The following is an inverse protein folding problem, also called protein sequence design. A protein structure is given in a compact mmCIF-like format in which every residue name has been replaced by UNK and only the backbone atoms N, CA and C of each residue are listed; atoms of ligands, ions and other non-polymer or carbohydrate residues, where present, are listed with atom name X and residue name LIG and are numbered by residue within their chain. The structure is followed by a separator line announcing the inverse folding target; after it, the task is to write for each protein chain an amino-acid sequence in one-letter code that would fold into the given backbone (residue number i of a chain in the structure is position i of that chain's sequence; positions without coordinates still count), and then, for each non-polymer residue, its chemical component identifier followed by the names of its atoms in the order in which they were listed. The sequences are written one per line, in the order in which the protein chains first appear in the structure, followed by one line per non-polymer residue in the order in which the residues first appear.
data_IF_810796786080
#
_entry.id   IF_810796786080
#
_cell.length_a   1.000
_cell.length_b   1.000
_cell.length_c   1.000
_cell.angle_alpha   90.00
_cell.angle_beta   90.00
_cell.angle_gamma   90.00
#
_symmetry.space_group_name_H-M   'P 1'
#
loop_
_entity.id
_entity.type
_entity.pdbx_description
1 polymer ?
#
# COMPACT_ATOMS: atom_id res chain seq x y z
N UNK A 1 64.53 -7.70 -35.73
CA UNK A 1 63.18 -6.82 -35.16
C UNK A 1 61.86 -7.37 -34.66
N UNK A 2 61.68 -7.95 -33.42
CA UNK A 2 60.57 -8.42 -32.93
C UNK A 2 59.99 -7.55 -32.90
N UNK A 3 58.78 -7.06 -33.09
CA UNK A 3 57.46 -6.51 -33.00
C UNK A 3 56.45 -7.33 -32.01
N UNK A 4 56.38 -6.91 -30.85
CA UNK A 4 55.42 -7.88 -30.18
C UNK A 4 54.20 -6.91 -29.59
N UNK A 5 53.06 -7.98 -29.96
CA UNK A 5 52.01 -7.66 -30.08
C UNK A 5 51.29 -7.73 -28.44
N UNK A 6 50.56 -5.95 -28.32
CA UNK A 6 50.56 -6.40 -27.21
C UNK A 6 48.51 -6.73 -27.34
N UNK A 7 48.42 -7.71 -26.63
CA UNK A 7 46.85 -8.24 -26.82
C UNK A 7 46.07 -7.19 -25.84
N UNK A 8 45.19 -6.05 -25.75
CA UNK A 8 44.17 -5.49 -24.81
C UNK A 8 42.98 -6.07 -24.64
N UNK A 9 43.25 -7.02 -23.79
CA UNK A 9 41.81 -7.60 -22.85
C UNK A 9 40.93 -6.52 -22.46
N UNK A 10 39.57 -6.36 -23.21
CA UNK A 10 38.46 -5.38 -22.98
C UNK A 10 37.88 -6.04 -21.63
N UNK A 11 38.12 -6.45 -20.45
CA UNK A 11 37.42 -6.86 -19.64
C UNK A 11 35.77 -6.01 -19.59
N UNK A 12 34.49 -6.47 -19.98
CA UNK A 12 33.60 -6.06 -19.74
C UNK A 12 32.88 -6.07 -18.86
N UNK A 13 33.13 -5.20 -18.03
CA UNK A 13 32.39 -5.19 -16.96
C UNK A 13 30.52 -5.23 -17.63
N UNK A 14 30.32 -6.18 -17.41
CA UNK A 14 28.72 -6.06 -17.13
C UNK A 14 28.20 -5.11 -15.51
N UNK A 15 27.98 -3.92 -15.72
CA UNK A 15 27.30 -3.81 -14.22
C UNK A 15 26.01 -4.46 -14.57
N UNK A 16 25.84 -4.99 -12.67
CA UNK A 16 24.67 -5.44 -12.75
C UNK A 16 23.43 -4.55 -12.44
N UNK A 17 22.46 -4.05 -13.35
CA UNK A 17 21.70 -3.46 -13.53
C UNK A 17 20.51 -3.74 -12.23
N UNK A 18 20.67 -2.73 -11.26
CA UNK A 18 20.37 -2.63 -10.21
C UNK A 18 18.52 -2.26 -10.26
N UNK A 19 17.99 -3.46 -9.53
CA UNK A 19 16.47 -3.73 -10.33
C UNK A 19 16.25 -2.74 -9.65
N UNK A 20 14.82 -2.20 -10.52
CA UNK A 20 14.36 -0.66 -10.04
C UNK A 20 12.75 -0.88 -9.03
N UNK A 21 13.23 0.21 -8.03
CA UNK A 21 12.56 0.43 -6.83
C UNK A 21 11.60 1.58 -6.69
N UNK A 22 10.65 1.33 -5.74
CA UNK A 22 9.91 2.72 -5.88
C UNK A 22 10.78 3.61 -4.71
N UNK A 23 10.69 4.72 -4.74
CA UNK A 23 11.05 5.74 -3.96
C UNK A 23 11.37 5.48 -2.00
N UNK A 24 12.37 5.18 -1.65
CA UNK A 24 12.30 5.55 0.04
C UNK A 24 11.48 6.34 0.84
N UNK A 25 10.71 5.69 2.33
CA UNK A 25 9.70 5.82 2.79
C UNK A 25 9.97 6.26 4.28
N UNK A 26 9.76 7.74 5.09
CA UNK A 26 9.59 6.54 6.55
C UNK A 26 8.37 7.75 7.11
N UNK A 27 7.29 7.52 5.78
CA UNK A 27 6.27 7.93 6.89
C UNK A 27 5.41 6.39 7.91
N UNK A 28 4.67 7.03 8.72
CA UNK A 28 3.93 6.42 9.54
C UNK A 28 2.32 6.32 8.90
N UNK A 29 1.55 5.31 8.74
CA UNK A 29 0.64 5.69 8.21
C UNK A 29 -0.58 4.79 9.02
N UNK A 30 -1.58 5.34 9.18
CA UNK A 30 -3.11 4.67 9.96
C UNK A 30 -3.82 4.40 8.69
N UNK A 31 -3.91 2.76 8.50
CA UNK A 31 -5.00 2.43 7.41
C UNK A 31 -6.28 2.26 8.31
N UNK A 32 -7.10 3.28 7.79
CA UNK A 32 -8.57 3.00 8.52
C UNK A 32 -10.11 2.59 7.25
N UNK A 33 -10.43 0.97 7.70
CA UNK A 33 -11.45 0.98 6.88
C UNK A 33 -13.18 0.46 7.95
N UNK A 34 -14.25 0.93 7.31
CA UNK A 34 -15.22 1.05 7.80
C UNK A 34 -16.76 1.27 6.88
N UNK A 35 -17.94 0.41 6.93
CA UNK A 35 -18.66 0.59 6.30
C UNK A 35 -19.38 1.50 6.75
N UNK A 36 -20.09 2.34 6.17
CA UNK A 36 -20.88 3.57 5.83
C UNK A 36 -22.39 3.34 5.70
N UNK A 37 -23.88 3.94 5.87
CA UNK A 37 -24.99 4.14 5.13
C UNK A 37 -24.76 4.42 4.03
N UNK A 38 -24.50 5.87 3.71
CA UNK A 38 -24.43 6.30 2.11
C UNK A 38 -22.99 7.30 2.39
N UNK A 39 -21.95 7.11 1.50
CA UNK A 39 -20.83 7.83 1.26
C UNK A 39 -20.92 9.21 1.06
N UNK A 40 -22.22 9.82 0.56
CA UNK A 40 -22.52 11.33 0.31
C UNK A 40 -23.15 12.10 1.35
N UNK A 41 -23.77 11.45 2.59
CA UNK A 41 -24.35 11.99 4.01
C UNK A 41 -22.43 11.53 4.61
N UNK A 42 -21.66 11.07 4.32
CA UNK A 42 -20.62 10.59 5.56
C UNK A 42 -19.44 11.56 5.02
N UNK A 43 -19.30 11.91 3.79
CA UNK A 43 -18.01 13.10 3.11
C UNK A 43 -18.01 14.29 4.09
N UNK A 44 -19.24 15.26 4.00
CA UNK A 44 -18.97 16.26 4.23
C UNK A 44 -18.69 16.29 5.75
N UNK A 45 -19.56 15.37 6.83
CA UNK A 45 -19.06 15.38 8.14
C UNK A 45 -17.42 14.55 8.09
N UNK A 46 -16.69 13.94 7.50
CA UNK A 46 -15.75 13.68 7.50
C UNK A 46 -14.33 14.91 7.07
N UNK A 47 -14.77 15.60 6.09
CA UNK A 47 -14.46 16.81 5.91
C UNK A 47 -14.13 17.47 6.70
N UNK A 48 -15.32 17.96 7.41
CA UNK A 48 -15.63 18.97 8.83
C UNK A 48 -14.56 18.79 9.42
N UNK A 49 -13.71 17.67 10.30
CA UNK A 49 -13.76 16.66 10.77
C UNK A 49 -12.01 16.85 11.12
N UNK A 50 -11.49 17.31 9.67
CA UNK A 50 -9.99 17.70 8.56
C UNK A 50 -9.43 18.21 10.19
N UNK A 51 -9.90 19.31 10.63
CA UNK A 51 -8.79 20.42 11.86
C UNK A 51 -8.88 19.67 12.82
N UNK A 52 -10.16 18.85 13.72
CA UNK A 52 -9.18 17.88 14.56
C UNK A 52 -8.72 16.97 14.68
N UNK A 53 -8.60 16.28 12.94
CA UNK A 53 -7.97 15.02 13.08
C UNK A 53 -6.28 16.00 12.82
N UNK A 54 -5.91 17.13 12.59
CA UNK A 54 -4.81 17.87 12.54
C UNK A 54 -4.05 18.00 13.65
N UNK A 55 -5.13 18.26 14.83
CA UNK A 55 -4.53 19.04 16.33
C UNK A 55 -4.30 17.80 16.75
N UNK A 56 -3.99 16.54 16.21
CA UNK A 56 -3.79 14.86 16.92
C UNK A 56 -2.75 14.87 16.05
N UNK A 57 -1.91 15.77 15.03
CA UNK A 57 -0.95 15.37 14.23
C UNK A 57 -1.32 14.02 13.04
N UNK A 58 -2.36 14.18 12.94
CA UNK A 58 -3.18 13.40 11.95
C UNK A 58 -3.56 13.61 10.47
N UNK A 59 -2.90 13.53 9.21
CA UNK A 59 -3.13 13.93 7.90
C UNK A 59 -3.86 13.35 6.98
N UNK A 60 -4.39 13.23 6.33
CA UNK A 60 -5.12 12.82 5.47
C UNK A 60 -4.23 12.53 4.46
N UNK A 61 -4.32 11.48 3.62
CA UNK A 61 -3.52 11.24 2.70
C UNK A 61 -4.09 10.31 1.69
N UNK A 62 -5.13 9.70 1.66
CA UNK A 62 -6.37 9.09 0.70
C UNK A 62 -7.62 8.96 0.98
N UNK A 63 -8.39 8.65 0.54
CA UNK A 63 -9.86 8.03 0.84
C UNK A 63 -10.42 7.35 -0.56
N UNK A 64 -10.49 5.93 -0.83
CA UNK A 64 -10.78 5.27 -1.98
C UNK A 64 -12.77 5.00 -0.97
N UNK A 65 -12.97 4.30 -1.90
CA UNK A 65 -14.34 3.66 -2.25
C UNK A 65 -14.26 2.19 -2.25
N UNK A 66 -15.15 1.32 -1.60
CA UNK A 66 -15.05 -0.44 -2.33
C UNK A 66 -15.03 -0.32 -3.67
N UNK A 67 -14.82 -1.59 -4.36
CA UNK A 67 -15.23 -1.80 -5.79
C UNK A 67 -16.54 -2.52 -5.64
N UNK A 68 -16.55 -3.76 -4.80
CA UNK A 68 -17.82 -4.17 -4.60
C UNK A 68 -18.98 -3.54 -3.72
N UNK A 69 -18.41 -3.31 -2.91
CA UNK A 69 -19.20 -1.99 -2.05
C UNK A 69 -18.67 -0.78 -2.07
N UNK A 70 -19.26 -0.03 -2.08
CA UNK A 70 -18.61 1.45 -2.76
C UNK A 70 -19.30 2.43 -0.94
N UNK A 71 -19.37 1.62 -0.12
CA UNK A 71 -19.87 2.44 0.63
C UNK A 71 -19.21 1.61 1.79
N UNK A 72 -18.22 0.93 1.41
CA UNK A 72 -17.21 0.30 2.51
C UNK A 72 -15.85 1.15 1.93
N UNK A 73 -15.37 2.23 2.91
CA UNK A 73 -14.47 2.96 2.90
C UNK A 73 -13.01 2.88 3.41
N UNK A 74 -11.86 2.80 2.91
CA UNK A 74 -10.64 2.88 3.17
C UNK A 74 -10.56 4.72 3.10
N UNK A 75 -9.53 4.75 4.33
CA UNK A 75 -8.78 5.79 4.36
C UNK A 75 -7.62 5.66 5.18
N UNK A 76 -6.37 6.47 4.37
CA UNK A 76 -4.96 6.52 4.35
C UNK A 76 -4.37 7.98 5.59
N UNK A 77 -4.35 7.67 6.82
CA UNK A 77 -4.23 8.74 7.47
C UNK A 77 -1.83 9.37 7.40
N UNK A 78 -1.29 9.83 7.17
CA UNK A 78 0.20 10.41 7.76
C UNK A 78 -0.07 10.64 9.37
N UNK A 79 -0.13 10.05 10.43
CA UNK A 79 0.54 10.28 11.45
C UNK A 79 1.94 10.40 12.33
N UNK A 80 2.03 11.37 13.21
CA UNK A 80 3.53 11.97 13.83
C UNK A 80 3.79 10.77 15.06
N UNK A 81 2.37 9.92 15.31
CA UNK A 81 2.81 8.71 16.28
C UNK A 81 1.32 8.33 16.63
N UNK A 82 1.74 7.16 17.11
CA UNK A 82 0.51 5.92 17.22
C UNK A 82 -0.50 6.71 18.41
N UNK A 83 0.28 7.35 19.92
CA UNK A 83 -0.37 7.73 20.91
C UNK A 83 -0.86 9.06 20.51
N UNK A 84 -0.55 9.84 20.08
CA UNK A 84 -1.64 10.89 19.20
C UNK A 84 -3.05 10.49 18.76
N UNK A 85 -2.40 9.37 17.80
CA UNK A 85 -3.45 8.91 16.91
C UNK A 85 -4.46 8.12 17.51
N UNK A 86 -4.15 7.53 18.33
CA UNK A 86 -5.06 6.61 19.52
C UNK A 86 -6.03 7.55 20.48
N UNK A 87 -5.33 8.86 20.58
CA UNK A 87 -6.18 9.72 21.43
C UNK A 87 -7.16 10.27 20.75
N UNK A 88 -7.05 10.65 19.62
CA UNK A 88 -7.85 11.58 19.01
C UNK A 88 -8.98 10.17 17.89
N UNK A 89 -8.96 9.21 18.42
CA UNK A 89 -9.71 7.54 17.85
C UNK A 89 -10.49 7.73 19.26
N UNK A 90 -9.96 8.01 20.38
CA UNK A 90 -10.49 7.92 22.04
C UNK A 90 -11.14 9.05 21.97
N UNK A 91 -11.10 9.99 21.48
CA UNK A 91 -11.65 11.53 21.62
C UNK A 91 -13.28 11.20 22.12
N UNK A 92 -13.86 11.85 23.29
CA UNK A 92 -15.17 11.71 23.39
C UNK A 92 -16.02 11.99 21.96
N UNK A 93 -15.67 13.04 21.28
CA UNK A 93 -16.98 13.69 20.02
C UNK A 93 -16.75 12.24 18.82
N UNK A 94 -15.81 11.87 18.97
CA UNK A 94 -15.50 10.82 17.62
C UNK A 94 -16.95 10.19 17.34
N UNK A 95 -17.48 8.99 18.54
CA UNK A 95 -18.55 8.15 18.52
C UNK A 95 -20.06 8.88 17.78
N UNK A 96 -20.22 10.36 18.44
CA UNK A 96 -21.53 10.87 18.07
C UNK A 96 -21.33 11.30 16.83
N UNK A 97 -19.83 11.39 16.39
CA UNK A 97 -20.02 12.29 14.98
C UNK A 97 -19.97 11.20 13.88
N UNK A 98 -18.99 9.84 14.46
CA UNK A 98 -19.45 8.81 13.28
C UNK A 98 -20.97 8.47 13.15
N UNK A 99 -21.69 8.33 14.23
CA UNK A 99 -23.13 7.80 14.26
C UNK A 99 -24.20 9.17 13.39
N UNK A 100 -23.41 10.28 13.14
CA UNK A 100 -23.93 11.02 12.76
C UNK A 100 -23.62 11.21 10.71
N UNK A 101 -22.49 10.64 10.86
CA UNK A 101 -21.58 10.40 9.52
C UNK A 101 -22.25 8.84 8.72
N UNK A 102 -23.32 8.30 9.62
CA UNK A 102 -24.12 7.09 9.38
C UNK A 102 -23.17 6.16 8.98
N UNK A 103 -21.93 5.90 9.73
CA UNK A 103 -20.91 4.85 9.87
C UNK A 103 -21.82 3.35 10.48
N UNK A 104 -21.77 2.37 10.02
CA UNK A 104 -22.56 1.54 10.10
C UNK A 104 -22.17 -0.14 10.78
N UNK A 105 -20.65 -0.13 11.22
CA UNK A 105 -19.68 -0.72 11.39
C UNK A 105 -18.50 -0.60 12.21
N UNK A 106 -17.61 -1.38 13.14
CA UNK A 106 -16.82 -1.35 13.75
C UNK A 106 -15.74 -0.90 12.94
N UNK A 107 -14.97 0.34 12.90
CA UNK A 107 -13.89 0.22 12.35
C UNK A 107 -12.62 0.04 12.47
N UNK A 108 -12.21 -1.64 11.54
CA UNK A 108 -10.25 -1.62 11.65
C UNK A 108 -9.99 -0.94 11.15
N UNK A 109 -8.41 -0.99 12.56
CA UNK A 109 -7.30 -0.21 11.83
C UNK A 109 -6.24 -0.62 12.37
N UNK A 110 -5.16 0.20 11.07
CA UNK A 110 -3.76 -0.71 10.79
C UNK A 110 -2.70 0.17 10.91
N UNK A 111 -1.51 0.23 12.05
CA UNK A 111 -0.55 1.12 12.09
C UNK A 111 0.44 0.65 10.98
N UNK A 112 1.04 1.31 10.34
CA UNK A 112 2.33 0.56 9.28
C UNK A 112 3.38 1.91 9.33
N UNK A 113 4.67 1.51 9.11
CA UNK A 113 5.90 2.20 8.54
C UNK A 113 5.81 1.73 6.56
N UNK A 114 5.67 2.96 6.37
CA UNK A 114 5.88 2.96 4.81
C UNK A 114 7.26 2.80 4.31
N UNK A 115 7.80 1.58 3.69
CA UNK A 115 9.37 1.64 3.75
C UNK A 115 9.57 2.42 2.11
N UNK A 116 8.42 2.35 1.20
CA UNK A 116 8.57 2.75 0.21
C UNK A 116 7.36 3.72 -0.36
N UNK A 117 7.13 4.57 -1.23
CA UNK A 117 5.96 5.23 -1.81
C UNK A 117 6.63 6.21 -3.30
N UNK A 118 5.60 6.14 -4.32
CA UNK A 118 5.96 6.34 -5.31
C UNK A 118 4.36 7.25 -5.33
N UNK A 119 4.58 8.82 -5.04
CA UNK A 119 3.98 10.01 -4.79
C UNK A 119 3.29 10.22 -5.77
N UNK A 120 3.86 9.61 -7.53
CA UNK A 120 3.96 10.75 -8.69
C UNK A 120 2.31 10.68 -8.55
N UNK A 121 1.80 11.94 -9.41
CA UNK A 121 0.34 11.24 -9.78
C UNK A 121 -0.11 10.38 -11.13
N UNK A 122 -0.79 9.63 -10.53
CA UNK A 122 -1.66 8.92 -12.21
C UNK A 122 -2.72 9.16 -12.24
N UNK A 123 -3.22 8.68 -13.73
CA UNK A 123 -4.62 9.14 -13.57
C UNK A 123 -5.19 7.53 -12.98
N UNK A 124 -4.60 6.63 -12.84
CA UNK A 124 -5.13 5.30 -12.93
C UNK A 124 -5.91 5.39 -11.29
N UNK A 125 -7.15 5.20 -11.03
CA UNK A 125 -8.01 5.34 -9.93
C UNK A 125 -7.87 4.00 -9.04
N UNK A 126 -8.12 2.65 -9.84
CA UNK A 126 -8.20 1.79 -9.54
C UNK A 126 -7.15 1.40 -8.35
N UNK A 127 -7.45 0.59 -7.25
CA UNK A 127 -6.40 0.54 -6.52
C UNK A 127 -6.75 -0.98 -5.77
N UNK A 128 -5.40 -1.74 -5.19
CA UNK A 128 -5.78 -3.12 -4.38
C UNK A 128 -4.66 -2.81 -3.29
N UNK A 129 -5.52 -2.86 -1.78
CA UNK A 129 -4.82 -3.19 -1.00
C UNK A 129 -4.14 -4.93 -0.77
N UNK A 130 -3.08 -5.20 -0.80
CA UNK A 130 -2.65 -6.73 -0.57
C UNK A 130 -2.17 -6.43 1.01
N UNK A 131 -2.74 -7.37 2.05
CA UNK A 131 -2.46 -7.77 3.38
C UNK A 131 -2.25 -9.07 3.48
N UNK A 132 -0.85 -8.88 4.21
CA UNK A 132 -0.47 -10.49 4.44
C UNK A 132 1.00 -10.75 5.13
N UNK A 133 0.68 -12.28 6.30
CA UNK A 133 1.80 -12.55 6.95
C UNK A 133 3.17 -13.00 6.35
N UNK A 134 4.01 -12.82 6.65
CA UNK A 134 5.30 -13.70 5.82
C UNK A 134 6.49 -14.07 7.06
N UNK A 135 6.89 -14.80 6.97
CA UNK A 135 7.81 -15.96 7.78
C UNK A 135 9.13 -14.51 7.99
N UNK A 136 9.87 -13.65 7.16
CA UNK A 136 10.50 -13.05 7.02
C UNK A 136 10.84 -11.76 6.91
N UNK A 137 10.34 -10.65 6.59
CA UNK A 137 9.80 -9.30 5.97
C UNK A 137 11.11 -9.60 4.93
N UNK A 138 12.33 -9.22 5.34
CA UNK A 138 13.67 -8.39 4.77
C UNK A 138 13.94 -10.14 3.50
N UNK A 139 13.48 -11.05 3.83
CA UNK A 139 13.88 -12.54 2.79
C UNK A 139 12.48 -12.08 1.90
N UNK A 140 11.39 -12.04 2.08
CA UNK A 140 10.50 -11.91 1.19
C UNK A 140 10.47 -10.41 0.68
N UNK A 141 10.71 -9.52 0.90
CA UNK A 141 11.07 -8.36 0.30
C UNK A 141 12.46 -8.31 -0.72
N UNK A 142 13.38 -9.72 -0.74
CA UNK A 142 14.01 -9.44 -1.63
C UNK A 142 13.39 -10.38 -2.97
N UNK A 143 12.52 -11.31 -2.68
CA UNK A 143 11.85 -12.11 -3.35
C UNK A 143 10.58 -10.78 -4.62
N UNK A 144 10.47 -10.33 -3.62
CA UNK A 144 9.60 -9.29 -3.86
C UNK A 144 10.09 -8.31 -5.35
N UNK A 145 11.24 -8.10 -5.04
CA UNK A 145 12.02 -6.99 -5.58
C UNK A 145 12.76 -8.10 -6.85
N UNK A 146 13.18 -9.16 -7.09
CA UNK A 146 13.32 -9.86 -7.62
C UNK A 146 12.40 -9.83 -8.89
N UNK A 147 11.40 -10.08 -8.61
CA UNK A 147 10.17 -9.90 -9.75
C UNK A 147 10.12 -8.77 -10.75
N UNK A 148 10.24 -7.55 -9.54
CA UNK A 148 10.32 -6.25 -10.59
C UNK A 148 9.32 -5.70 -10.63
N UNK A 149 9.33 -4.76 -10.57
CA UNK A 149 7.83 -3.27 -10.90
C UNK A 149 7.78 -3.56 -12.41
N UNK A 150 8.58 -3.58 -13.72
CA UNK A 150 8.42 -3.72 -14.59
C UNK A 150 7.75 -5.03 -14.87
N UNK A 151 8.00 -5.94 -14.43
CA UNK A 151 7.05 -7.55 -14.71
C UNK A 151 5.59 -7.33 -14.44
N UNK A 152 5.63 -6.94 -12.80
CA UNK A 152 4.17 -6.60 -12.43
C UNK A 152 3.22 -5.68 -13.32
N UNK A 153 4.35 -4.43 -13.69
CA UNK A 153 3.34 -3.65 -14.45
C UNK A 153 3.22 -4.20 -16.16
N UNK A 154 3.54 -5.14 -16.88
CA UNK A 154 3.51 -5.81 -17.89
C UNK A 154 1.89 -7.15 -17.89
N UNK A 155 1.80 -7.23 -16.07
CA UNK A 155 0.47 -7.41 -16.24
C UNK A 155 -0.81 -6.44 -15.56
N UNK A 156 -0.26 -4.77 -15.69
CA UNK A 156 -1.12 -4.41 -15.23
C UNK A 156 -1.04 -3.94 -13.96
N UNK A 157 -0.29 -4.62 -13.19
CA UNK A 157 0.51 -4.59 -11.30
C UNK A 157 1.06 -3.26 -11.63
N UNK A 158 0.93 -1.56 -10.91
CA UNK A 158 1.52 -0.55 -10.61
C UNK A 158 1.92 -0.51 -9.51
N UNK A 159 3.27 -0.65 -9.18
CA UNK A 159 3.62 -0.45 -7.65
C UNK A 159 3.60 1.29 -7.29
N UNK A 160 3.41 1.26 -6.11
CA UNK A 160 2.56 2.24 -4.70
C UNK A 160 2.97 2.54 -3.67
N UNK A 161 2.96 1.95 -3.02
CA UNK A 161 3.25 1.83 -1.44
C UNK A 161 3.66 0.17 -1.18
N UNK A 162 4.94 0.30 -0.67
CA UNK A 162 5.14 -1.27 0.33
C UNK A 162 5.52 -0.25 1.81
N UNK A 163 4.50 -1.14 2.86
CA UNK A 163 4.89 -0.73 4.25
C UNK A 163 4.97 -2.53 4.69
N UNK A 164 5.30 -2.09 6.36
CA UNK A 164 5.37 -2.88 7.21
C UNK A 164 4.57 -3.11 8.46
N UNK A 165 3.92 -3.64 9.25
CA UNK A 165 3.26 -3.69 10.35
C UNK A 165 4.20 -2.95 11.21
N UNK A 166 3.57 -1.68 12.14
CA UNK A 166 4.07 -2.00 13.51
C UNK A 166 3.52 -2.72 14.68
N UNK A 167 2.91 -3.10 14.79
CA UNK A 167 2.51 -4.11 15.70
C UNK A 167 2.80 -5.67 15.37
N UNK A 168 3.51 -6.25 14.18
CA UNK A 168 4.01 -6.71 13.82
C UNK A 168 4.57 -7.39 12.39
N UNK A 169 5.77 -7.14 12.75
CA UNK A 169 7.18 -6.49 11.69
C UNK A 169 7.32 -7.17 10.66
N UNK A 170 6.29 -8.75 10.60
CA UNK A 170 6.41 -9.41 9.64
C UNK A 170 4.50 -9.42 8.83
N UNK A 171 4.17 -8.35 9.48
CA UNK A 171 2.41 -8.09 8.29
C UNK A 171 3.21 -7.30 7.39
N UNK A 172 2.87 -7.50 5.56
CA UNK A 172 3.48 -6.64 4.44
C UNK A 172 1.82 -6.07 4.10
N UNK A 173 2.17 -5.25 3.74
CA UNK A 173 1.03 -4.13 3.25
C UNK A 173 1.41 -3.64 1.78
N UNK A 174 0.86 -3.76 0.77
CA UNK A 174 1.15 -3.48 -0.57
C UNK A 174 -0.03 -2.67 -1.15
N UNK A 175 0.52 -1.50 -1.78
CA UNK A 175 -0.47 -1.18 -2.51
C UNK A 175 -0.18 -0.31 -3.76
N UNK A 176 -0.81 -1.21 -4.73
CA UNK A 176 -0.83 -1.12 -6.22
C UNK A 176 -2.16 0.11 -6.74
N UNK A 177 -1.64 0.15 -7.91
CA UNK A 177 -2.62 0.92 -9.04
C UNK A 177 -2.83 -0.35 -9.78
N UNK A 178 -3.99 -0.71 -10.68
CA UNK A 178 -4.54 -1.46 -11.49
C UNK A 178 -4.72 -0.86 -12.90
N UNK A 179 -4.05 -1.03 -14.02
CA UNK A 179 -4.32 -0.61 -15.61
C UNK A 179 -5.08 -1.81 -16.03
N UNK A 180 -5.11 -2.71 -15.41
CA UNK A 180 -5.11 -3.76 -16.95
C UNK A 180 -6.18 -4.62 -15.78
N UNK A 181 -7.15 -4.68 -15.36
CA UNK A 181 -8.17 -5.84 -14.52
C UNK A 181 -7.94 -7.31 -14.77
N UNK A 182 -7.90 -7.63 -16.19
CA UNK A 182 -8.00 -8.89 -16.68
C UNK A 182 -6.41 -9.68 -16.55
N UNK A 183 -5.50 -8.93 -16.94
CA UNK A 183 -3.86 -9.14 -16.81
C UNK A 183 -3.93 -9.51 -15.44
N UNK A 184 -4.32 -8.31 -14.46
CA UNK A 184 -3.84 -8.40 -12.89
C UNK A 184 -4.67 -9.38 -12.17
N UNK A 185 -6.14 -9.70 -12.37
CA UNK A 185 -6.61 -10.83 -11.81
C UNK A 185 -6.31 -12.82 -12.79
N UNK A 186 -5.47 -12.29 -13.77
CA UNK A 186 -5.04 -13.59 -14.37
C UNK A 186 -4.15 -13.91 -13.86
N UNK A 187 -2.83 -12.97 -13.39
CA UNK A 187 -2.08 -12.85 -12.31
C UNK A 187 -1.84 -13.48 -11.45
N UNK A 188 -2.93 -12.59 -10.75
CA UNK A 188 -3.23 -13.48 -9.36
C UNK A 188 -3.68 -14.15 -8.66
N UNK A 189 -4.64 -14.92 -9.70
CA UNK A 189 -5.09 -16.24 -9.50
C UNK A 189 -4.18 -17.76 -9.83
N UNK A 190 -2.93 -17.00 -10.50
CA UNK A 190 -1.69 -17.90 -11.14
C UNK A 190 -1.51 -18.87 -10.37
N UNK A 191 -1.18 -20.21 -11.05
CA UNK A 191 -0.40 -21.23 -9.65
C UNK A 191 1.41 -20.60 -9.39
N UNK A 192 1.66 -20.40 -10.80
CA UNK A 192 2.99 -19.28 -10.44
C UNK A 192 2.63 -18.39 -9.27
N UNK A 193 1.88 -17.89 -9.69
CA UNK A 193 2.48 -17.02 -8.29
C UNK A 193 2.31 -16.88 -7.00
N UNK A 194 1.09 -18.28 -6.77
CA UNK A 194 0.81 -19.41 -5.47
C UNK A 194 2.25 -19.45 -5.24
N UNK A 195 2.70 -20.17 -5.70
CA UNK A 195 4.22 -20.70 -5.40
C UNK A 195 5.12 -19.97 -5.25
N UNK A 196 5.74 -18.55 -5.64
CA UNK A 196 6.49 -17.74 -5.48
C UNK A 196 6.13 -17.05 -4.20
N UNK A 197 5.09 -16.84 -3.97
CA UNK A 197 4.72 -16.66 -2.28
C UNK A 197 4.97 -17.55 -1.45
N UNK A 198 4.40 -18.81 -1.72
CA UNK A 198 4.80 -19.64 -0.26
C UNK A 198 6.15 -20.08 -0.76
N UNK A 199 7.14 -19.73 -2.00
CA UNK A 199 8.78 -19.64 -1.81
C UNK A 199 9.64 -18.45 -0.52
N UNK A 200 8.54 -17.45 -0.95
CA UNK A 200 8.75 -16.30 -0.68
C UNK A 200 8.25 -16.23 1.19
N UNK A 201 7.76 -17.35 2.12
CA UNK A 201 7.75 -17.52 3.29
C UNK A 201 6.05 -16.60 3.20
N UNK A 202 5.20 -16.29 2.37
CA UNK A 202 3.74 -15.74 2.72
C UNK A 202 2.85 -17.03 3.49
N UNK A 203 2.86 -16.45 5.04
CA UNK A 203 1.75 -17.33 5.63
C UNK A 203 0.38 -17.29 5.34
N UNK A 204 -0.31 -18.43 4.68
CA UNK A 204 -2.12 -18.30 4.82
C UNK A 204 -2.11 -17.18 3.87
N UNK A 205 -3.50 -17.37 3.27
CA UNK A 205 -4.33 -16.53 2.13
C UNK A 205 -4.11 -14.71 2.23
N UNK A 206 -3.49 -14.13 0.54
CA UNK A 206 -3.53 -12.42 1.49
C UNK A 206 -5.10 -12.52 1.50
N UNK A 207 -5.36 -11.20 2.70
CA UNK A 207 -6.28 -10.16 2.49
C UNK A 207 -6.07 -9.39 1.23
N UNK A 208 -7.60 -8.94 0.58
CA UNK A 208 -7.33 -8.16 -0.51
C UNK A 208 -8.37 -7.12 -0.68
N UNK A 209 -8.01 -5.90 -0.83
CA UNK A 209 -8.65 -4.68 -0.68
C UNK A 209 -8.79 -4.14 -1.70
N UNK A 210 -9.83 -4.29 -2.94
CA UNK A 210 -10.07 -3.35 -4.21
C UNK A 210 -10.92 -2.15 -3.79
N UNK A 211 -10.38 -1.22 -4.49
CA UNK A 211 -11.00 0.27 -4.12
C UNK A 211 -10.86 1.48 -5.14
N UNK A 212 -11.56 1.69 -5.39
CA UNK A 212 -11.44 3.50 -6.27
C UNK A 212 -11.25 4.77 -5.57
N UNK A 213 -9.98 5.08 -5.50
CA UNK A 213 -9.46 6.56 -5.31
C UNK A 213 -10.13 7.68 -5.46
N UNK A 214 -11.21 8.00 -4.50
CA UNK A 214 -12.00 9.58 -4.48
C UNK A 214 -10.98 10.81 -4.47
N UNK A 215 -9.74 10.72 -3.76
CA UNK A 215 -9.02 11.73 -2.77
C UNK A 215 -8.18 11.01 -2.77
N UNK A 216 -6.57 12.00 -3.33
CA UNK A 216 -5.21 11.74 -2.81
C UNK A 216 -5.06 13.21 -2.13
N UNK A 217 -3.76 13.44 -1.18
CA UNK A 217 -3.56 14.58 -1.19
C UNK A 217 -1.99 14.73 -1.11
#
# INVERSE_FOLDING_TARGET
MLIAGVAFLLTSCKSKEEAKTLPPSTDKVAIIQHPVADYDRWRPVFDADDAARRSYGITTVGVGRGMDDPNNIIMFFRIEDTVKANACMQRPELKPLMDSAGVTGEPSMDYVNVLRNDTAKTEIKDRVLVKHKVKDFDAWLKVYDKEGMDTRASYGIVDRAIARGMNDPNMVYIVFAISDWDKANARLGSEELKKVMTDAGVEGPPEVVKYKIEMMK
#
